data_IF_098520482243
#
_entry.id   IF_098520482243
#
_cell.length_a   1.000
_cell.length_b   1.000
_cell.length_c   1.000
_cell.angle_alpha   90.00
_cell.angle_beta   90.00
_cell.angle_gamma   90.00
#
_symmetry.space_group_name_H-M   'P 1'
#
loop_
_entity.id
_entity.type
_entity.pdbx_description
1 polymer ?
#
# COMPACT_ATOMS: atom_id res chain seq x y z
N UNK A 1 17.24 9.55 1.97
CA UNK A 1 16.25 10.09 0.87
C UNK A 1 15.06 11.25 1.83
N UNK A 2 15.25 12.32 1.47
CA UNK A 2 14.14 12.96 2.06
C UNK A 2 13.07 12.98 0.98
N UNK A 3 11.83 12.96 1.57
CA UNK A 3 10.56 13.19 0.29
C UNK A 3 9.53 13.94 0.93
N UNK A 4 9.69 15.14 0.65
CA UNK A 4 8.33 16.09 1.09
C UNK A 4 6.98 15.87 0.64
N UNK A 5 6.38 14.82 1.30
CA UNK A 5 4.99 14.83 0.94
C UNK A 5 4.55 15.75 2.91
N UNK A 6 4.38 16.99 2.42
CA UNK A 6 3.70 18.04 3.37
C UNK A 6 5.18 17.74 4.65
N UNK A 7 5.94 18.31 4.84
CA UNK A 7 6.80 18.28 6.15
C UNK A 7 7.52 16.85 6.84
N UNK A 8 7.28 15.87 6.40
CA UNK A 8 7.61 14.33 6.93
C UNK A 8 8.99 14.32 6.70
N UNK A 9 9.78 13.81 7.48
CA UNK A 9 11.13 12.96 6.80
C UNK A 9 11.15 11.65 7.29
N UNK A 10 11.09 10.56 6.23
CA UNK A 10 10.89 9.51 5.83
C UNK A 10 12.37 8.72 5.75
N UNK A 11 13.00 7.63 6.14
CA UNK A 11 13.87 7.06 6.59
C UNK A 11 13.97 5.54 5.66
N UNK A 12 14.36 5.21 4.92
CA UNK A 12 14.59 4.12 3.77
C UNK A 12 16.01 3.42 4.02
N UNK A 13 16.53 2.36 3.51
CA UNK A 13 17.45 1.40 3.35
C UNK A 13 17.56 1.51 1.55
N UNK A 14 16.60 1.85 1.29
CA UNK A 14 17.04 1.82 -0.48
C UNK A 14 17.74 3.00 -0.76
N UNK A 15 19.08 2.72 -1.65
CA UNK A 15 20.06 3.41 -2.10
C UNK A 15 19.77 3.87 -3.50
N UNK A 16 18.58 3.89 -4.24
CA UNK A 16 18.20 4.24 -5.29
C UNK A 16 18.07 5.52 -5.38
N UNK A 17 18.82 6.39 -6.94
CA UNK A 17 18.67 7.54 -7.17
C UNK A 17 16.92 7.76 -7.75
N UNK A 18 16.16 6.67 -8.28
CA UNK A 18 15.03 6.54 -8.53
C UNK A 18 13.81 5.74 -7.77
N UNK A 19 13.10 6.41 -6.96
CA UNK A 19 11.90 5.57 -5.83
C UNK A 19 10.40 5.63 -5.96
N UNK A 20 9.76 4.93 -5.96
CA UNK A 20 8.55 5.66 -5.15
C UNK A 20 8.50 5.91 -4.00
N UNK A 21 7.76 6.87 -3.76
CA UNK A 21 6.76 6.61 -1.96
C UNK A 21 5.86 6.56 -2.38
N UNK A 22 5.63 4.95 -1.62
CA UNK A 22 4.11 4.69 -1.59
C UNK A 22 3.59 4.86 -0.18
N UNK A 23 2.04 4.85 -0.47
CA UNK A 23 1.09 5.70 0.62
C UNK A 23 0.16 4.70 0.79
N UNK A 24 0.04 4.51 1.74
CA UNK A 24 -1.30 3.18 2.34
C UNK A 24 -1.53 4.29 3.69
N UNK A 25 -2.59 5.18 3.44
CA UNK A 25 -2.75 6.37 4.36
C UNK A 25 -3.27 5.63 6.05
N UNK A 26 -2.54 6.59 7.11
CA UNK A 26 -3.12 5.53 8.32
C UNK A 26 -2.76 3.92 8.79
N UNK A 27 -2.13 3.47 7.91
CA UNK A 27 -1.77 1.79 7.52
C UNK A 27 -0.47 1.31 8.08
N UNK A 28 0.06 1.67 9.09
CA UNK A 28 1.39 1.14 9.32
C UNK A 28 1.96 -0.50 9.01
N UNK A 29 3.01 -0.80 8.96
CA UNK A 29 3.18 -2.02 8.53
C UNK A 29 2.41 -3.02 7.51
N UNK A 30 2.78 -1.99 6.75
CA UNK A 30 2.61 -3.02 4.96
C UNK A 30 3.67 -2.98 4.30
N UNK A 31 3.72 -3.93 3.24
CA UNK A 31 4.70 -4.68 2.87
C UNK A 31 4.48 -4.10 1.07
N UNK A 32 5.54 -4.34 0.20
CA UNK A 32 5.12 -4.47 -1.04
C UNK A 32 5.64 -5.92 -1.63
N UNK A 33 5.27 -6.36 -2.41
CA UNK A 33 5.51 -8.12 -3.20
C UNK A 33 6.99 -7.99 -3.33
N UNK A 34 7.35 -6.97 -3.93
CA UNK A 34 9.01 -6.86 -4.47
C UNK A 34 9.73 -6.55 -3.02
N UNK A 35 9.50 -6.53 -2.16
CA UNK A 35 10.91 -5.63 -1.47
C UNK A 35 10.12 -6.51 0.54
N UNK A 36 11.11 -6.43 1.37
CA UNK A 36 11.03 -6.54 2.54
C UNK A 36 11.08 -5.92 3.84
N UNK A 37 11.29 -4.20 2.95
CA UNK A 37 10.44 -3.16 3.47
C UNK A 37 9.34 -3.29 4.57
N UNK A 38 8.99 -2.51 5.24
CA UNK A 38 7.71 -2.18 5.89
C UNK A 38 7.33 -0.44 5.96
N UNK A 39 6.31 -0.28 5.37
CA UNK A 39 5.66 0.91 5.88
C UNK A 39 5.73 1.66 7.28
N UNK A 40 6.22 2.81 7.30
CA UNK A 40 6.25 3.37 8.33
C UNK A 40 5.15 3.45 9.50
N UNK A 41 4.87 4.58 10.57
CA UNK A 41 3.82 4.72 11.19
C UNK A 41 2.88 5.69 10.68
N UNK A 42 2.95 6.09 9.24
CA UNK A 42 1.86 6.88 8.83
C UNK A 42 1.27 5.90 7.65
N UNK A 43 2.40 4.84 7.39
CA UNK A 43 1.62 4.12 6.07
C UNK A 43 2.46 3.97 4.58
N UNK A 44 3.39 4.81 5.22
CA UNK A 44 4.93 5.32 4.32
C UNK A 44 5.52 4.18 3.97
N UNK A 45 5.84 3.70 2.42
CA UNK A 45 7.02 3.08 2.06
C UNK A 45 7.91 3.46 1.42
N UNK A 46 9.41 3.91 1.19
CA UNK A 46 10.00 3.79 -0.40
C UNK A 46 10.49 3.09 -0.92
N UNK A 47 10.35 2.73 -2.00
CA UNK A 47 11.08 1.49 -3.01
C UNK A 47 11.41 2.20 -4.17
N UNK A 48 12.87 1.28 -4.55
CA UNK A 48 13.24 1.66 -5.80
C UNK A 48 12.58 1.32 -6.91
N UNK A 49 12.58 2.32 -7.96
CA UNK A 49 12.78 2.09 -9.43
C UNK A 49 13.42 2.01 -10.43
N UNK A 50 13.35 1.22 -11.32
CA UNK A 50 13.99 1.13 -12.63
C UNK A 50 13.73 2.64 -13.60
N UNK A 51 14.56 3.32 -13.82
CA UNK A 51 14.51 4.41 -14.72
C UNK A 51 14.11 4.20 -16.45
N UNK A 52 13.12 4.62 -16.91
CA UNK A 52 12.87 4.32 -18.17
C UNK A 52 12.31 3.07 -18.19
N UNK A 53 12.54 2.50 -17.46
CA UNK A 53 11.02 1.15 -17.56
C UNK A 53 9.87 1.07 -16.74
N UNK A 54 9.26 0.49 -17.39
CA UNK A 54 8.18 -0.31 -16.39
C UNK A 54 8.14 -0.12 -15.23
N UNK A 55 8.08 -0.09 -14.14
CA UNK A 55 7.49 -0.64 -12.61
C UNK A 55 6.53 -0.43 -12.29
N UNK A 56 6.18 -1.73 -11.83
CA UNK A 56 4.57 -2.46 -11.08
C UNK A 56 5.03 -2.30 -9.69
N UNK A 57 4.49 -1.46 -8.60
CA UNK A 57 4.23 -1.87 -7.64
C UNK A 57 2.83 -2.11 -6.89
N UNK A 58 3.11 -3.32 -6.00
CA UNK A 58 1.88 -4.45 -6.18
C UNK A 58 1.81 -4.18 -4.41
N UNK A 59 1.17 -3.65 -3.63
CA UNK A 59 1.38 -3.96 -2.03
C UNK A 59 0.42 -4.93 -1.83
N UNK A 60 1.71 -5.76 -0.66
CA UNK A 60 1.50 -7.07 0.09
C UNK A 60 -0.01 -7.40 0.33
N UNK A 61 -1.04 -7.89 0.41
CA UNK A 61 -2.42 -7.30 0.91
C UNK A 61 -2.37 -8.77 2.11
N UNK A 62 -1.55 -9.54 2.36
CA UNK A 62 -1.63 -10.62 3.67
C UNK A 62 -1.13 -9.37 4.62
N UNK A 63 -0.18 -8.36 4.65
CA UNK A 63 0.22 -7.61 5.58
C UNK A 63 -0.76 -6.47 5.79
N UNK A 64 -1.98 -6.18 5.31
CA UNK A 64 -2.86 -5.28 5.12
C UNK A 64 -3.85 -5.52 6.89
N UNK A 65 -3.95 -5.08 7.44
CA UNK A 65 -4.90 -5.26 8.53
C UNK A 65 -6.34 -6.02 8.44
N UNK A 66 -6.68 -6.25 9.22
CA UNK A 66 -8.00 -7.10 9.07
C UNK A 66 -8.88 -6.24 8.11
N UNK A 67 -9.14 -5.09 8.91
CA UNK A 67 -10.17 -4.11 9.18
C UNK A 67 -10.06 -3.41 7.76
N UNK A 68 -9.00 -3.48 6.73
CA UNK A 68 -8.53 -2.70 5.64
C UNK A 68 -8.50 -3.20 4.63
N UNK A 69 -8.93 -2.49 3.29
CA UNK A 69 -8.92 -2.99 1.74
C UNK A 69 -8.53 -2.23 0.93
N UNK A 70 -7.97 -2.23 -0.17
CA UNK A 70 -7.80 -1.57 -0.90
C UNK A 70 -8.29 -1.05 -1.87
N UNK A 71 -8.65 -0.42 -2.40
CA UNK A 71 -9.34 -0.09 -4.06
C UNK A 71 -8.84 -0.16 -4.83
N UNK A 72 -7.26 -0.56 -5.10
CA UNK A 72 -6.76 -1.49 -6.38
C UNK A 72 -5.09 -1.41 -5.42
N UNK A 73 -4.54 -3.02 -5.59
CA UNK A 73 -3.29 -3.35 -5.23
C UNK A 73 -2.08 -3.32 -5.92
N UNK A 74 -2.15 -3.12 -7.07
CA UNK A 74 -1.27 -2.55 -8.05
C UNK A 74 -1.24 -1.25 -8.76
N UNK A 75 -0.25 -0.75 -8.58
CA UNK A 75 -0.09 0.45 -9.87
C UNK A 75 1.17 0.24 -10.28
N UNK A 76 1.25 1.37 -11.99
CA UNK A 76 2.20 1.21 -13.19
C UNK A 76 2.86 2.36 -13.22
N UNK A 77 4.00 2.84 -13.08
CA UNK A 77 5.03 3.93 -13.44
C UNK A 77 5.73 3.75 -14.42
N UNK A 78 6.02 4.99 -15.36
CA UNK A 78 7.63 4.86 -16.31
C UNK A 78 8.21 6.55 -15.74
N UNK A 79 9.20 5.90 -14.35
CA UNK A 79 10.44 7.44 -13.86
C UNK A 79 11.41 7.44 -14.48
N UNK A 80 11.70 9.13 -15.08
CA UNK A 80 12.58 9.44 -15.53
C UNK A 80 13.98 9.27 -14.38
N UNK A 81 15.07 9.55 -15.21
CA UNK A 81 16.42 9.31 -13.94
C UNK A 81 16.00 10.25 -12.78
N UNK A 82 16.55 9.81 -11.74
CA UNK A 82 16.40 10.83 -10.08
C UNK A 82 14.90 11.28 -9.79
N UNK A 83 13.92 10.00 -10.53
CA UNK A 83 12.62 10.50 -10.18
C UNK A 83 12.10 10.01 -8.45
N UNK A 84 11.66 10.96 -8.29
CA UNK A 84 10.65 10.84 -6.81
C UNK A 84 9.48 10.53 -7.43
N UNK A 85 8.67 9.40 -7.03
CA UNK A 85 7.33 9.02 -7.69
C UNK A 85 6.16 9.33 -6.00
N UNK A 86 5.34 10.00 -6.39
CA UNK A 86 4.34 9.75 -5.28
C UNK A 86 3.35 8.96 -5.68
N UNK A 87 3.00 7.67 -5.11
CA UNK A 87 2.08 6.82 -4.95
C UNK A 87 1.47 6.13 -3.84
N UNK A 88 -0.36 6.81 -3.82
CA UNK A 88 -0.66 7.04 -2.78
C UNK A 88 -1.91 5.58 -3.75
N UNK A 89 -1.91 4.94 -2.19
CA UNK A 89 -2.83 3.76 -2.53
C UNK A 89 -4.28 3.80 -1.53
N UNK A 90 -5.55 4.14 -2.28
CA UNK A 90 -6.70 4.76 -1.90
C UNK A 90 -6.66 2.92 -0.71
N UNK A 91 -7.21 3.20 0.42
CA UNK A 91 -7.20 2.49 1.66
C UNK A 91 -8.68 2.94 2.84
N UNK A 92 -9.53 1.48 2.18
CA UNK A 92 -10.74 2.00 3.23
C UNK A 92 -10.71 0.96 4.18
N UNK A 93 -11.48 1.43 5.17
CA UNK A 93 -11.75 0.74 6.70
C UNK A 93 -13.11 0.06 6.61
N UNK A 94 -13.21 -0.75 6.74
CA UNK A 94 -14.48 -2.15 6.31
C UNK A 94 -14.29 -2.91 8.09
N UNK A 95 -15.71 -3.35 7.89
CA UNK A 95 -16.01 -4.21 8.71
C UNK A 95 -16.45 -5.84 8.24
N UNK A 96 -15.88 -6.78 8.65
CA UNK A 96 -16.27 -7.91 7.76
C UNK A 96 -17.31 -8.66 8.71
N UNK A 97 -18.47 -9.21 8.53
CA UNK A 97 -19.06 -10.35 9.59
C UNK A 97 -18.95 -11.12 8.46
N UNK A 98 -19.41 -12.82 8.91
CA UNK A 98 -19.92 -13.78 8.59
C UNK A 98 -21.10 -14.14 9.18
N UNK A 99 -22.51 -13.96 8.59
CA UNK A 99 -23.39 -13.93 9.34
C UNK A 99 -24.24 -15.18 8.58
N UNK A 100 -25.08 -16.04 9.96
CA UNK A 100 -25.44 -17.52 9.27
C UNK A 100 -27.33 -16.45 9.55
N UNK A 101 -28.05 -16.06 8.98
CA UNK A 101 -29.68 -15.77 9.16
C UNK A 101 -30.62 -17.03 8.68
N UNK A 102 -30.74 -16.64 9.87
CA UNK A 102 -32.61 -17.87 9.74
C UNK A 102 -33.82 -16.87 9.51
N UNK A 103 -34.73 -17.16 8.95
CA UNK A 103 -36.15 -17.02 9.12
C UNK A 103 -36.94 -17.74 10.29
N UNK A 104 -37.77 -16.88 10.72
CA UNK A 104 -38.55 -17.22 11.85
C UNK A 104 -39.10 -18.89 12.09
N UNK A 105 -39.25 -19.52 10.99
CA UNK A 105 -39.21 -20.99 10.86
C UNK A 105 -37.91 -21.97 11.00
N UNK A 106 -37.02 -20.76 10.99
CA UNK A 106 -35.51 -22.31 11.24
C UNK A 106 -34.75 -22.32 10.00
N UNK A 107 -35.22 -22.36 8.52
CA UNK A 107 -34.81 -22.14 7.58
C UNK A 107 -33.76 -21.11 7.10
N UNK A 108 -32.89 -21.08 6.60
CA UNK A 108 -32.07 -20.23 5.98
C UNK A 108 -32.56 -19.19 5.31
N UNK A 109 -31.90 -18.03 5.36
CA UNK A 109 -32.34 -16.87 4.10
C UNK A 109 -31.90 -17.49 2.89
N UNK A 110 -32.34 -17.61 1.72
CA UNK A 110 -32.01 -18.12 0.59
C UNK A 110 -30.70 -17.11 -0.50
#
# INVERSE_FOLDING_TARGET
LVVPAARDIMFSRTTGDTVAVVSVKDTPGVKVMSGNDTSDSDGNLVVPLNSYDWNTVTIDAGTLPLDTELSTTSQKVVPTDRAVVWMPFDALKVHRYLLQVRMPDGAFVP
#
